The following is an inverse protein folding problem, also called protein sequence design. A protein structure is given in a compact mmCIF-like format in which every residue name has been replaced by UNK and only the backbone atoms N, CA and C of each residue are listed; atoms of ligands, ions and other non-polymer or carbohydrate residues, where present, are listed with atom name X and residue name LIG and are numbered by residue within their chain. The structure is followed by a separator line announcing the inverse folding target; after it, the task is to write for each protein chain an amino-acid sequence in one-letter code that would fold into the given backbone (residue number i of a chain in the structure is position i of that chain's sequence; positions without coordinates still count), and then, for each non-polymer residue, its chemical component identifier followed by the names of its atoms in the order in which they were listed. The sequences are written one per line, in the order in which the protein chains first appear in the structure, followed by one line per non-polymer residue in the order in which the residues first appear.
data_IF_134382040146
#
_entry.id   IF_134382040146
#
_cell.length_a   1.000
_cell.length_b   1.000
_cell.length_c   1.000
_cell.angle_alpha   90.00
_cell.angle_beta   90.00
_cell.angle_gamma   90.00
#
_symmetry.space_group_name_H-M   'P 1'
#
loop_
_entity.id
_entity.type
_entity.pdbx_description
1 polymer ?
#
# COMPACT_ATOMS: atom_id res chain seq x y z
N UNK A 1 -11.35 9.62 6.92
CA UNK A 1 -10.62 8.40 6.38
C UNK A 1 -10.92 7.67 7.29
N UNK A 2 -10.11 6.10 7.40
CA UNK A 2 -9.59 5.17 7.93
C UNK A 2 -8.16 5.05 7.78
N UNK A 3 -7.67 5.85 8.70
CA UNK A 3 -5.87 5.33 8.94
C UNK A 3 -5.59 4.49 9.05
N UNK A 4 -6.44 3.32 9.69
CA UNK A 4 -5.42 1.93 10.35
C UNK A 4 -5.42 1.25 9.17
N UNK A 5 -6.44 1.08 8.18
CA UNK A 5 -6.88 0.46 7.00
C UNK A 5 -5.28 1.05 6.01
N UNK A 6 -5.67 2.51 5.66
CA UNK A 6 -4.64 3.53 4.86
C UNK A 6 -3.47 3.40 4.75
N UNK A 7 -2.49 3.22 6.51
CA UNK A 7 -0.83 3.12 6.68
C UNK A 7 -0.77 1.58 7.06
N UNK A 8 -1.59 1.01 7.48
CA UNK A 8 -1.22 -0.54 7.98
C UNK A 8 -1.40 -1.38 7.60
N UNK A 9 -2.94 -1.67 6.53
CA UNK A 9 -3.46 -2.94 6.02
C UNK A 9 -2.53 -2.71 4.62
N UNK A 10 -2.31 -4.07 4.14
CA UNK A 10 -2.31 -4.39 3.02
C UNK A 10 -2.98 -4.23 1.85
N UNK A 11 -4.29 -4.89 2.38
CA UNK A 11 -5.77 -4.88 1.62
C UNK A 11 -6.18 -4.03 0.64
N UNK A 12 -6.41 -3.79 -0.72
CA UNK A 12 -7.30 -2.56 -1.54
C UNK A 12 -6.25 -2.09 -2.37
N UNK A 13 -6.52 -0.75 -3.13
CA UNK A 13 -5.73 0.63 -3.58
C UNK A 13 -6.22 1.67 -3.26
N UNK A 14 -4.43 2.63 -3.63
CA UNK A 14 -4.80 3.74 -3.51
C UNK A 14 -4.43 4.88 -4.58
N UNK A 15 -4.48 5.49 -5.01
CA UNK A 15 -4.28 6.69 -5.79
C UNK A 15 -3.06 7.40 -5.45
N UNK A 16 -2.46 7.64 -6.94
CA UNK A 16 -1.36 8.54 -6.91
C UNK A 16 -1.12 9.57 -5.37
N UNK A 17 -2.31 10.50 -5.72
CA UNK A 17 -2.30 11.88 -4.62
C UNK A 17 -2.03 10.92 -3.27
N UNK A 18 -2.66 9.61 -2.90
CA UNK A 18 -2.58 9.44 -1.77
C UNK A 18 -0.94 8.72 -1.61
N UNK A 19 -0.46 8.20 -1.94
CA UNK A 19 0.59 7.50 -1.75
C UNK A 19 1.58 8.48 -2.00
N UNK A 20 1.39 10.10 -2.76
CA UNK A 20 2.34 10.86 -2.48
C UNK A 20 1.84 11.56 -0.96
N UNK A 21 1.32 11.89 -0.48
CA UNK A 21 0.27 12.15 0.96
C UNK A 21 1.05 11.16 2.07
N UNK A 22 1.25 9.88 1.79
CA UNK A 22 1.69 8.91 2.54
C UNK A 22 2.92 9.10 2.53
N UNK A 23 3.91 9.61 1.74
CA UNK A 23 5.21 9.68 1.45
C UNK A 23 5.54 11.25 2.27
N UNK A 24 5.20 12.04 2.30
CA UNK A 24 5.02 12.81 3.40
C UNK A 24 5.11 12.86 4.60
N UNK A 25 3.86 12.54 4.93
CA UNK A 25 3.66 11.34 6.39
C UNK A 25 4.81 10.95 7.03
N UNK A 26 5.20 10.03 6.06
CA UNK A 26 6.56 9.56 6.71
C UNK A 26 7.73 10.08 6.71
N UNK A 27 8.03 11.03 5.67
CA UNK A 27 9.13 11.69 5.69
C UNK A 27 8.59 13.53 6.89
N UNK A 28 7.84 13.75 6.94
CA UNK A 28 7.46 14.41 8.18
C UNK A 28 8.05 13.87 9.65
N UNK A 29 7.29 12.47 9.86
CA UNK A 29 7.78 11.65 11.05
C UNK A 29 8.41 11.23 11.11
N UNK A 30 9.95 10.91 10.11
CA UNK A 30 11.07 10.50 10.12
C UNK A 30 11.87 11.74 10.40
N UNK A 31 11.72 13.14 10.32
CA UNK A 31 12.38 14.47 10.44
C UNK A 31 12.13 14.83 11.84
N UNK A 32 10.68 14.30 12.39
CA UNK A 32 10.69 14.73 14.10
C UNK A 32 10.85 13.52 14.80
N UNK A 33 11.31 12.38 13.97
CA UNK A 33 12.02 11.38 15.43
C UNK A 33 13.24 11.46 15.07
N UNK A 34 14.17 12.04 14.38
CA UNK A 34 15.56 12.01 13.69
C UNK A 34 15.37 13.04 14.73
N UNK A 35 14.89 14.41 14.73
CA UNK A 35 15.20 15.39 15.90
C UNK A 35 14.82 14.88 17.66
N UNK A 36 13.87 14.25 17.99
CA UNK A 36 13.64 13.78 18.96
C UNK A 36 15.01 12.74 19.64
N UNK A 37 15.31 11.66 18.61
CA UNK A 37 16.30 11.10 18.35
C UNK A 37 18.10 11.45 18.62
N UNK A 38 17.93 13.36 18.22
CA UNK A 38 19.44 13.72 18.42
C UNK A 38 19.02 14.18 19.64
N UNK A 39 17.59 14.63 20.79
CA UNK A 39 17.38 15.71 21.70
C UNK A 39 17.48 14.26 22.66
N UNK A 40 17.61 12.95 22.65
CA UNK A 40 17.32 12.18 23.56
C UNK A 40 19.44 11.32 23.38
N UNK A 41 19.87 11.54 22.49
CA UNK A 41 21.71 11.34 22.67
C UNK A 41 22.12 12.48 23.27
N UNK A 42 21.48 13.81 23.06
CA UNK A 42 22.16 15.01 23.57
C UNK A 42 21.73 14.38 25.11
N UNK A 43 20.66 14.35 25.89
CA UNK A 43 20.71 14.36 26.87
C UNK A 43 21.02 13.35 27.72
N UNK A 44 21.29 11.80 27.21
CA UNK A 44 22.05 11.26 27.85
C UNK A 44 23.71 10.90 27.52
N UNK A 45 23.91 12.10 27.06
CA UNK A 45 26.01 12.20 26.67
C UNK A 45 26.49 10.92 25.82
N UNK A 46 25.20 10.17 24.65
CA UNK A 46 26.03 9.40 23.68
C UNK A 46 26.43 10.07 22.53
N UNK A 47 28.16 9.56 22.29
CA UNK A 47 28.79 10.21 21.51
C UNK A 47 28.35 9.58 19.80
N UNK A 48 27.43 8.84 19.67
CA UNK A 48 26.98 7.61 18.66
C UNK A 48 26.92 8.41 17.29
N UNK A 49 27.30 8.32 16.08
CA UNK A 49 26.83 9.20 14.78
C UNK A 49 25.76 9.23 14.58
N UNK A 50 24.85 10.71 14.65
CA UNK A 50 23.52 10.47 14.85
C UNK A 50 23.45 10.39 13.02
N UNK A 51 22.77 9.22 12.91
CA UNK A 51 22.17 8.99 11.63
C UNK A 51 20.74 9.06 11.55
N UNK A 52 20.41 10.71 10.90
CA UNK A 52 19.09 10.86 10.46
C UNK A 52 18.43 10.36 9.79
N UNK A 53 18.79 9.14 9.20
CA UNK A 53 17.97 7.82 8.14
C UNK A 53 17.28 7.04 8.70
N UNK A 54 15.97 6.80 8.48
CA UNK A 54 15.35 5.39 8.53
C UNK A 54 15.40 4.52 7.76
N UNK A 55 16.49 4.05 6.63
CA UNK A 55 16.56 3.42 5.52
C UNK A 55 16.47 2.33 5.77
N UNK A 56 16.50 1.48 4.40
CA UNK A 56 16.96 0.04 4.74
C UNK A 56 18.29 -0.39 5.40
N UNK A 57 19.21 0.63 4.94
CA UNK A 57 20.52 0.61 5.49
C UNK A 57 20.85 0.66 6.63
N UNK A 58 19.71 1.04 7.80
CA UNK A 58 19.84 0.93 9.49
C UNK A 58 19.67 0.35 9.91
N UNK A 59 18.21 -0.76 9.19
CA UNK A 59 17.44 -1.61 9.35
C UNK A 59 18.69 -2.65 9.56
N UNK A 60 19.81 -2.84 8.04
CA UNK A 60 20.90 -3.41 8.20
C UNK A 60 21.91 -3.34 9.48
N UNK A 61 21.87 -2.67 9.34
CA UNK A 61 22.94 -2.21 11.04
C UNK A 61 23.10 -2.85 12.00
N UNK A 62 21.44 -3.31 12.45
CA UNK A 62 21.23 -4.14 13.29
C UNK A 62 21.87 -5.57 13.65
N UNK A 63 21.98 -6.28 12.58
CA UNK A 63 22.18 -7.44 11.73
C UNK A 63 23.77 -6.94 11.81
N UNK A 64 24.49 -6.39 11.38
CA UNK A 64 26.04 -6.31 11.60
C UNK A 64 27.33 -6.16 12.68
N UNK A 65 27.53 -7.26 13.05
CA UNK A 65 28.52 -6.63 14.60
C UNK A 65 29.24 -5.82 14.69
N UNK A 66 29.70 -5.38 13.81
CA UNK A 66 30.80 -4.09 13.32
C UNK A 66 30.22 -3.07 14.04
N UNK A 67 28.78 -2.88 13.67
CA UNK A 67 28.21 -1.47 13.98
C UNK A 67 27.93 -1.28 15.60
N UNK A 68 28.68 -2.74 16.46
CA UNK A 68 27.90 -2.44 17.64
C UNK A 68 29.39 -2.45 18.31
N UNK A 69 30.69 -2.60 18.14
CA UNK A 69 31.81 -2.31 18.69
C UNK A 69 32.20 -1.41 19.27
N UNK A 70 31.81 -0.68 19.07
CA UNK A 70 32.20 0.90 19.71
C UNK A 70 31.34 1.84 20.33
N UNK A 71 30.08 0.83 21.15
CA UNK A 71 28.75 1.20 21.87
C UNK A 71 28.98 1.48 22.89
N UNK A 72 28.32 2.99 23.40
CA UNK A 72 28.37 3.03 25.22
C UNK A 72 26.86 2.45 25.45
N UNK A 73 26.87 2.14 26.56
CA UNK A 73 25.84 1.90 27.47
C UNK A 73 24.50 3.31 27.11
N UNK A 74 25.34 4.57 27.12
CA UNK A 74 24.44 5.63 26.51
C UNK A 74 23.85 5.66 25.36
N UNK A 75 24.35 5.21 24.36
CA UNK A 75 23.58 4.37 23.04
C UNK A 75 22.59 3.92 22.93
N UNK A 76 22.31 2.53 24.15
CA UNK A 76 21.69 1.91 23.56
C UNK A 76 20.07 2.31 23.65
N UNK A 77 19.12 3.23 24.26
CA UNK A 77 18.45 3.93 24.21
C UNK A 77 17.64 4.60 22.60
N UNK A 78 18.60 5.03 22.16
CA UNK A 78 18.66 5.62 20.82
C UNK A 78 18.84 4.74 19.84
N UNK A 79 19.28 3.35 19.64
CA UNK A 79 19.62 2.49 18.38
C UNK A 79 18.30 1.60 19.22
N UNK A 80 17.85 1.39 20.04
CA UNK A 80 16.24 0.65 20.17
C UNK A 80 15.13 1.48 19.42
N UNK A 81 15.25 2.80 19.72
CA UNK A 81 13.94 3.75 19.32
C UNK A 81 14.77 3.62 17.65
N UNK A 82 15.72 3.61 17.16
CA UNK A 82 16.01 4.08 15.55
C UNK A 82 15.01 2.79 15.03
N UNK A 83 15.96 1.24 15.51
CA UNK A 83 15.48 0.28 15.14
C UNK A 83 14.24 0.25 14.89
N UNK A 84 13.04 0.52 15.88
CA UNK A 84 12.06 0.46 15.87
C UNK A 84 11.08 1.13 14.91
N UNK A 85 11.70 2.65 15.02
CA UNK A 85 10.54 2.92 14.00
C UNK A 85 11.17 3.05 12.77
N UNK A 86 12.84 2.25 12.34
CA UNK A 86 12.82 1.85 11.01
C UNK A 86 11.97 0.79 10.14
N UNK A 87 12.08 -0.32 11.59
CA UNK A 87 11.04 -1.33 11.28
C UNK A 87 9.48 -0.57 10.60
N UNK A 88 8.83 0.35 11.23
CA UNK A 88 7.33 0.76 11.85
C UNK A 88 7.92 1.70 9.94
N UNK A 89 8.30 2.44 9.59
CA UNK A 89 8.26 3.38 8.69
C UNK A 89 8.24 2.00 7.23
N UNK A 90 9.08 1.43 7.62
CA UNK A 90 9.28 0.07 6.81
C UNK A 90 8.15 -0.45 6.41
N UNK A 91 7.45 -0.89 7.37
CA UNK A 91 5.88 -1.26 7.28
C UNK A 91 5.07 -0.65 6.57
N UNK A 92 5.01 0.82 7.05
CA UNK A 92 3.93 1.80 6.40
C UNK A 92 4.16 2.29 5.32
N UNK A 93 5.84 2.19 4.78
CA UNK A 93 5.83 1.87 2.80
C UNK A 93 5.93 0.98 2.40
N UNK A 94 6.05 -0.34 2.86
CA UNK A 94 5.66 -1.64 2.54
C UNK A 94 3.82 -1.64 2.08
N UNK A 95 3.06 -0.95 3.08
CA UNK A 95 1.79 -1.04 2.84
C UNK A 95 0.99 -0.45 2.38
N UNK A 96 1.88 0.81 2.23
CA UNK A 96 1.25 1.95 0.54
C UNK A 96 2.22 1.55 -0.88
N UNK A 97 2.79 0.87 -0.80
CA UNK A 97 4.05 0.91 -1.69
C UNK A 97 2.93 -0.61 -2.49
N UNK A 98 2.28 -1.40 -1.86
CA UNK A 98 2.18 -2.66 -2.05
C UNK A 98 0.38 -2.14 -2.33
N UNK A 99 -0.18 -1.42 -1.89
CA UNK A 99 -1.83 -0.58 -2.42
C UNK A 99 -1.48 -0.09 -3.58
N UNK A 100 -0.28 0.47 -4.00
CA UNK A 100 -0.25 1.06 -5.21
C UNK A 100 0.00 0.41 -5.85
N UNK A 101 0.90 -0.90 -6.16
CA UNK A 101 1.07 -1.98 -7.08
C UNK A 101 -0.37 -2.64 -7.37
N UNK A 102 -1.04 -3.04 -6.57
CA UNK A 102 -2.60 -3.18 -6.73
C UNK A 102 -3.32 -2.34 -7.71
N UNK A 103 -3.27 -1.08 -6.99
CA UNK A 103 -3.88 0.19 -8.04
C UNK A 103 -3.28 0.24 -9.89
N UNK A 104 -2.27 -0.29 -10.11
CA UNK A 104 -1.55 -0.72 -11.40
C UNK A 104 -1.68 -1.95 -12.03
N UNK A 105 -2.86 -2.55 -10.96
CA UNK A 105 -2.83 -4.26 -11.39
C UNK A 105 -1.66 -5.14 -11.54
N UNK A 106 -0.35 -5.16 -10.61
CA UNK A 106 0.78 -5.55 -9.98
C UNK A 106 0.39 -6.45 -8.88
N UNK A 107 0.91 -7.39 -8.52
CA UNK A 107 1.39 -8.26 -7.28
C UNK A 107 2.24 -7.64 -6.29
N UNK A 108 1.78 -7.36 -5.24
CA UNK A 108 2.56 -6.90 -3.98
C UNK A 108 4.15 -7.34 -4.06
N UNK A 109 4.39 -8.47 -4.72
CA UNK A 109 5.86 -9.35 -5.17
C UNK A 109 6.59 -8.38 -5.69
N UNK A 110 6.20 -7.01 -6.38
CA UNK A 110 6.76 -6.25 -7.50
C UNK A 110 7.98 -5.44 -6.58
N UNK A 111 7.59 -4.88 -5.29
CA UNK A 111 8.05 -4.14 -4.41
C UNK A 111 9.49 -5.11 -4.30
N UNK A 112 9.63 -6.10 -3.97
CA UNK A 112 11.05 -6.81 -4.15
C UNK A 112 11.95 -6.19 -4.59
N UNK A 113 11.98 -5.56 -6.01
CA UNK A 113 12.74 -4.66 -6.83
C UNK A 113 13.27 -3.43 -6.46
N UNK A 114 12.43 -3.02 -5.21
CA UNK A 114 13.18 -2.01 -4.75
C UNK A 114 14.22 -2.13 -3.78
N UNK A 115 14.18 -3.29 -3.15
CA UNK A 115 15.76 -3.70 -2.48
C UNK A 115 16.43 -4.33 -3.40
N UNK A 116 16.48 -4.84 -4.41
CA UNK A 116 17.63 -5.22 -5.51
C UNK A 116 18.68 -4.90 -5.14
N UNK A 117 18.83 -3.62 -4.95
CA UNK A 117 20.15 -2.56 -4.91
C UNK A 117 20.46 -2.80 -3.87
N UNK A 118 19.89 -2.40 -2.28
CA UNK A 118 20.88 -2.32 -1.25
C UNK A 118 20.96 -4.19 -0.73
N UNK A 119 20.54 -4.90 -1.50
CA UNK A 119 20.58 -6.33 -1.45
C UNK A 119 22.26 -6.53 -1.96
N UNK A 120 22.19 -6.59 -3.43
CA UNK A 120 23.56 -6.55 -4.15
C UNK A 120 24.63 -5.89 -3.89
N UNK A 121 24.53 -4.79 -3.39
CA UNK A 121 25.24 -3.69 -2.06
C UNK A 121 25.94 -5.30 -1.20
N UNK A 122 25.21 -5.45 -0.22
CA UNK A 122 25.02 -7.07 0.92
C UNK A 122 26.20 -7.96 0.37
N UNK A 123 25.16 -8.32 -0.87
CA UNK A 123 25.84 -9.15 -1.48
C UNK A 123 27.38 -9.08 -2.04
N UNK A 124 27.57 -8.12 -2.64
CA UNK A 124 29.15 -7.54 -3.04
C UNK A 124 30.15 -7.53 -1.76
N UNK A 125 29.56 -7.06 -0.52
CA UNK A 125 30.53 -6.67 0.51
C UNK A 125 30.77 -8.06 0.79
N UNK A 126 29.87 -9.02 0.54
CA UNK A 126 30.27 -10.57 1.35
C UNK A 126 31.25 -11.69 1.01
N UNK A 127 31.83 -11.00 -0.45
CA UNK A 127 32.40 -11.68 -1.60
C UNK A 127 33.79 -11.27 -0.83
N UNK A 128 34.82 -12.29 -1.39
CA UNK A 128 36.11 -11.91 -1.49
C UNK A 128 36.84 -10.95 -2.36
N UNK A 129 37.40 -10.23 -2.63
CA UNK A 129 38.61 -9.81 -3.11
C UNK A 129 39.01 -10.10 -3.97
N UNK A 130 38.36 -11.07 -4.93
CA UNK A 130 39.28 -11.28 -6.22
C UNK A 130 38.72 -10.36 -7.11
N UNK A 131 39.60 -10.06 -8.23
CA UNK A 131 39.62 -9.34 -9.04
C UNK A 131 38.76 -9.52 -10.38
N UNK A 132 38.57 -10.72 -10.61
CA UNK A 132 37.97 -11.61 -11.70
C UNK A 132 36.42 -11.16 -11.54
N UNK A 133 35.65 -11.04 -10.45
CA UNK A 133 34.20 -11.04 -10.09
C UNK A 133 33.61 -9.55 -10.74
N UNK A 134 34.69 -8.24 -10.80
CA UNK A 134 34.43 -7.06 -10.61
C UNK A 134 33.63 -6.87 -12.22
N UNK A 135 34.04 -7.82 -13.30
CA UNK A 135 33.13 -7.57 -14.54
C UNK A 135 32.04 -8.16 -14.75
N UNK A 136 31.59 -8.86 -13.83
CA UNK A 136 30.21 -9.43 -13.89
C UNK A 136 29.40 -9.07 -12.43
N UNK A 137 30.05 -8.16 -11.70
CA UNK A 137 29.29 -7.53 -10.74
C UNK A 137 28.59 -6.07 -11.41
N UNK A 138 29.43 -5.41 -12.17
CA UNK A 138 28.91 -4.26 -13.11
C UNK A 138 27.35 -4.53 -13.63
N UNK A 139 27.31 -5.36 -14.41
CA UNK A 139 26.28 -6.05 -15.44
C UNK A 139 24.82 -5.87 -14.03
N UNK A 140 25.37 -7.27 -13.40
CA UNK A 140 24.43 -6.82 -12.16
C UNK A 140 23.96 -6.29 -11.69
N UNK A 141 24.71 -5.34 -11.27
CA UNK A 141 24.25 -3.88 -10.32
C UNK A 141 23.43 -3.42 -11.33
N UNK A 142 23.86 -2.84 -12.28
CA UNK A 142 23.20 -2.37 -13.65
C UNK A 142 21.28 -2.65 -13.56
N UNK A 143 21.28 -4.16 -13.66
CA UNK A 143 20.25 -4.69 -13.66
C UNK A 143 19.46 -4.53 -12.33
N UNK A 144 20.10 -4.42 -11.51
CA UNK A 144 19.17 -4.19 -9.87
C UNK A 144 18.73 -2.51 -10.02
N UNK A 145 20.02 -1.58 -10.79
CA UNK A 145 19.71 -0.48 -10.73
C UNK A 145 18.56 0.32 -11.65
N UNK A 146 18.31 -0.80 -12.94
CA UNK A 146 17.02 -0.52 -13.84
C UNK A 146 16.30 -1.06 -13.17
N UNK A 147 15.69 -2.32 -13.10
CA UNK A 147 14.56 -2.64 -11.75
C UNK A 147 14.18 -1.56 -10.68
N UNK A 148 15.04 -1.34 -10.17
CA UNK A 148 14.87 -0.12 -8.88
C UNK A 148 14.15 1.48 -9.77
N UNK A 149 15.03 1.55 -10.62
CA UNK A 149 14.19 3.00 -11.34
C UNK A 149 12.96 2.33 -11.87
N UNK A 150 12.76 1.35 -12.41
CA UNK A 150 11.51 0.85 -13.02
C UNK A 150 10.67 1.14 -12.07
N UNK A 151 10.53 0.22 -10.36
CA UNK A 151 9.71 0.44 -9.80
C UNK A 151 9.94 1.72 -9.16
N UNK A 152 10.39 2.84 -9.29
CA UNK A 152 10.07 3.91 -8.80
C UNK A 152 9.44 4.67 -9.73
N UNK A 153 9.67 4.07 -10.89
CA UNK A 153 8.91 4.99 -11.89
C UNK A 153 7.56 4.59 -11.78
N UNK A 154 7.09 3.39 -11.87
CA UNK A 154 5.77 2.60 -11.52
C UNK A 154 5.01 3.25 -10.76
N UNK A 155 5.79 3.52 -9.56
CA UNK A 155 4.99 3.86 -7.84
C UNK A 155 4.48 5.50 -8.11
N UNK A 156 5.71 6.48 -8.21
CA UNK A 156 5.60 7.64 -8.24
C UNK A 156 4.76 8.44 -8.96
N UNK A 157 5.21 8.16 -10.33
CA UNK A 157 4.50 9.19 -11.20
C UNK A 157 3.50 8.51 -12.16
N UNK A 158 3.43 7.47 -12.68
CA UNK A 158 2.83 6.27 -13.29
C UNK A 158 1.50 6.65 -12.96
N UNK A 159 -0.03 6.60 -14.11
CA UNK A 159 -1.56 6.93 -13.65
C UNK A 159 -1.50 5.29 -12.99
N UNK A 160 -2.43 4.99 -11.85
CA UNK A 160 -3.51 4.01 -11.89
C UNK A 160 -4.30 3.33 -12.97
N UNK A 161 -4.91 2.29 -12.70
CA UNK A 161 -6.07 1.30 -13.75
C UNK A 161 -7.31 2.21 -13.36
N UNK A 162 -7.39 2.77 -14.48
CA UNK A 162 -9.08 3.29 -14.36
C UNK A 162 -9.90 1.99 -14.69
N UNK A 163 -9.82 0.75 -14.45
CA UNK A 163 -11.46 -0.15 -14.38
C UNK A 163 -11.09 -0.80 -12.87
N UNK A 164 -12.56 -1.21 -12.63
CA UNK A 164 -12.14 -2.36 -11.55
C UNK A 164 -11.36 -3.70 -11.62
N UNK A 165 -10.49 -3.65 -10.75
CA UNK A 165 -9.44 -4.54 -10.09
C UNK A 165 -9.69 -5.89 -9.47
N UNK A 166 -9.19 -6.96 -9.70
CA UNK A 166 -8.84 -8.30 -8.25
C UNK A 166 -8.86 -7.38 -7.03
N UNK A 167 -8.15 -6.29 -7.01
CA UNK A 167 -8.01 -5.54 -5.53
C UNK A 167 -9.24 -4.45 -4.93
N UNK A 168 -9.88 -4.60 -6.05
CA UNK A 168 -11.00 -3.58 -5.29
C UNK A 168 -11.13 -2.33 -7.01
N UNK A 169 -12.21 -1.67 -6.45
CA UNK A 169 -12.80 -0.86 -7.13
C UNK A 169 -11.78 0.29 -7.48
N UNK A 170 -11.85 1.32 -8.37
CA UNK A 170 -11.49 2.17 -8.80
C UNK A 170 -11.39 2.96 -7.85
N UNK A 171 -10.22 4.12 -6.85
CA UNK A 171 -10.16 5.24 -5.63
C UNK A 171 -10.59 6.29 -6.41
N UNK A 172 -10.68 6.29 -8.37
CA UNK A 172 -11.19 7.95 -8.51
C UNK A 172 -12.62 7.73 -9.39
N UNK A 173 -12.97 6.38 -9.07
CA UNK A 173 -14.44 6.49 -9.39
C UNK A 173 -15.78 7.03 -8.98
N UNK A 174 -16.21 7.94 -9.39
CA UNK A 174 -17.49 8.84 -8.96
C UNK A 174 -18.04 7.57 -8.52
N UNK A 175 -18.97 8.06 -7.16
CA UNK A 175 -19.86 7.34 -6.55
C UNK A 175 -20.86 6.96 -8.12
N UNK A 176 -21.63 6.26 -7.61
CA UNK A 176 -22.69 5.73 -8.19
C UNK A 176 -23.32 6.71 -8.22
N UNK A 177 -24.37 7.27 -9.55
CA UNK A 177 -25.67 8.34 -9.74
C UNK A 177 -26.73 7.75 -8.53
N UNK A 178 -26.55 8.38 -6.91
CA UNK A 178 -28.00 8.06 -6.12
C UNK A 178 -28.88 7.58 -7.22
N UNK A 179 -29.38 6.11 -7.01
CA UNK A 179 -30.57 5.76 -7.83
C UNK A 179 -31.39 6.54 -7.38
N UNK A 180 -32.19 7.47 -8.41
CA UNK A 180 -32.87 8.31 -8.58
C UNK A 180 -34.19 7.91 -8.88
N UNK A 181 -34.02 6.10 -8.83
CA UNK A 181 -35.37 5.56 -9.32
C UNK A 181 -36.58 5.95 -8.41
N UNK A 182 -37.91 6.36 -8.03
CA UNK A 182 -38.88 6.39 -6.76
C UNK A 182 -38.69 4.76 -6.37
N UNK A 183 -39.24 5.32 -5.14
CA UNK A 183 -38.62 4.45 -3.83
C UNK A 183 -40.06 3.18 -3.97
N UNK A 184 -41.42 3.58 -4.87
CA UNK A 184 -41.88 2.51 -5.70
C UNK A 184 -41.76 1.43 -6.91
N UNK A 185 -42.49 0.12 -6.71
CA UNK A 185 -42.04 -0.74 -7.33
C UNK A 185 -43.10 -0.33 -8.43
N UNK A 186 -42.77 -0.18 -9.90
CA UNK A 186 -43.51 -0.08 -11.04
C UNK A 186 -44.05 -1.35 -11.23
N UNK A 187 -43.45 -2.74 -10.41
CA UNK A 187 -43.87 -3.77 -10.84
C UNK A 187 -44.85 -4.09 -10.19
N UNK A 188 -45.43 -3.46 -8.92
CA UNK A 188 -46.30 -3.51 -8.05
C UNK A 188 -47.16 -3.16 -8.71
N UNK A 189 -47.62 -2.56 -9.71
CA UNK A 189 -48.98 -1.65 -10.45
C UNK A 189 -48.74 -2.46 -11.37
N UNK A 190 -48.06 -3.45 -11.87
CA UNK A 190 -47.94 -4.41 -13.07
C UNK A 190 -48.90 -5.77 -12.77
N UNK A 191 -49.77 -5.34 -11.52
CA UNK A 191 -50.74 -6.49 -11.47
C UNK A 191 -51.81 -6.93 -12.63
N UNK A 192 -51.24 -7.38 -13.81
CA UNK A 192 -52.27 -7.79 -14.55
C UNK A 192 -52.97 -9.20 -14.01
N UNK A 193 -53.92 -8.87 -12.85
CA UNK A 193 -54.59 -9.72 -12.41
C UNK A 193 -55.53 -10.07 -13.74
N UNK A 194 -54.97 -11.23 -14.43
CA UNK A 194 -56.07 -12.12 -15.28
C UNK A 194 -57.71 -12.03 -15.10
N UNK A 195 -58.43 -11.15 -15.63
CA UNK A 195 -60.08 -10.90 -15.34
C UNK A 195 -60.81 -12.07 -16.19
N UNK A 196 -60.85 -12.87 -15.25
CA UNK A 196 -61.35 -14.29 -15.56
C UNK A 196 -63.03 -13.55 -15.89
N UNK A 197 -63.26 -13.45 -17.42
CA UNK A 197 -64.57 -13.01 -17.90
C UNK A 197 -65.57 -14.16 -17.41
N UNK A 198 -66.40 -13.63 -16.12
CA UNK A 198 -67.46 -14.68 -15.90
C UNK A 198 -68.19 -15.21 -17.09
N UNK A 199 -69.01 -16.30 -16.81
CA UNK A 199 -69.98 -16.61 -17.58
C UNK A 199 -70.80 -15.79 -18.09
N UNK A 200 -71.29 -14.92 -19.45
CA UNK A 200 -72.47 -13.95 -19.68
C UNK A 200 -73.93 -14.98 -18.93
N UNK A 201 -74.51 -13.52 -17.99
CA UNK A 201 -75.71 -14.17 -17.28
C UNK A 201 -76.79 -14.70 -18.13
N UNK A 202 -77.20 -15.89 -17.60
CA UNK A 202 -77.40 -17.43 -18.22
C UNK A 202 -78.99 -16.59 -18.47
N UNK A 203 -79.37 -16.63 -19.67
CA UNK A 203 -80.78 -15.92 -19.79
C UNK A 203 -82.04 -16.61 -18.93
N UNK A 204 -82.31 -15.95 -18.28
CA UNK A 204 -83.64 -16.82 -17.24
C UNK A 204 -84.73 -16.55 -17.67
N UNK A 205 -85.31 -17.42 -18.77
CA UNK A 205 -86.62 -17.84 -19.39
C UNK A 205 -87.17 -18.15 -18.51
N UNK A 206 -88.45 -17.35 -18.01
CA UNK A 206 -89.31 -17.81 -17.24
C UNK A 206 -90.04 -19.22 -17.70
N UNK A 207 -90.44 -20.12 -17.01
CA UNK A 207 -91.16 -20.99 -17.00
C UNK A 207 -92.74 -20.61 -17.47
N UNK A 208 -93.21 -20.93 -18.41
CA UNK A 208 -94.80 -20.25 -18.84
C UNK A 208 -95.68 -21.37 -17.34
N UNK A 209 -96.41 -20.08 -17.12
CA UNK A 209 -97.51 -21.02 -16.52
C UNK A 209 -98.88 -21.77 -17.15
N UNK A 210 -98.73 -22.73 -17.15
CA UNK A 210 -100.52 -23.55 -17.87
C UNK A 210 -101.25 -22.71 -17.41
#
# INVERSE_FOLDING_TARGET
MDYAWYLFRFQGRISRARYWLATLIIVCWMIFLGLLTVGVVALFGGTGRISLGYGIEDLFKIFDPGSYRSLSLADLPAIFFNAAFSGLFMWVWLATSIKRLHDRDKTGWWVVLFFAVPLYNKFVDLLPDESYFSYAALPLGLIALAGCIWIFVELYFLKGSRKTNRFGPDPLASPPRPDTRPPWDQQSEIEMVPHEAGPPPVWRVKPGYE
#
